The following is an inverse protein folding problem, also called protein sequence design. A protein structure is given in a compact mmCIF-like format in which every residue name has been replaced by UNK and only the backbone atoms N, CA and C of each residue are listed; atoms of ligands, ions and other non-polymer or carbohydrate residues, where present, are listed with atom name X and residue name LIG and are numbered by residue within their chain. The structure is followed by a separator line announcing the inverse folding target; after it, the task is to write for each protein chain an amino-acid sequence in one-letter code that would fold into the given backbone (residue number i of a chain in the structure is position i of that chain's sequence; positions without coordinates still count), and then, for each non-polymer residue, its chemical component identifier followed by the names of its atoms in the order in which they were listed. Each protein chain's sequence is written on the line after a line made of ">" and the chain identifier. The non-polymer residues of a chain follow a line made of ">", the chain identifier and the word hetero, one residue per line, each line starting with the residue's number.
data_IF_764684128988
#
_entry.id   IF_764684128988
#
_cell.length_a   1.000
_cell.length_b   1.000
_cell.length_c   1.000
_cell.angle_alpha   90.00
_cell.angle_beta   90.00
_cell.angle_gamma   90.00
#
_symmetry.space_group_name_H-M   'P 1'
#
loop_
_entity.id
_entity.type
_entity.pdbx_description
1 polymer ?
#
# COMPACT_ATOMS: atom_id res chain seq x y z
N UNK A 1 -72.50 -18.41 -11.73
CA UNK A 1 -70.77 -18.77 -11.14
C UNK A 1 -69.69 -18.25 -11.40
N UNK A 2 -69.60 -16.85 -10.90
CA UNK A 2 -68.94 -16.19 -11.61
C UNK A 2 -67.27 -16.36 -10.74
N UNK A 3 -66.40 -16.89 -11.46
CA UNK A 3 -65.23 -17.08 -11.72
C UNK A 3 -64.46 -15.62 -11.57
N UNK A 4 -64.62 -14.64 -10.81
CA UNK A 4 -63.77 -13.34 -10.64
C UNK A 4 -62.55 -13.61 -10.78
N UNK A 5 -61.77 -13.75 -11.58
CA UNK A 5 -60.51 -13.01 -12.20
C UNK A 5 -60.29 -12.23 -11.92
N UNK A 6 -59.55 -12.32 -9.75
CA UNK A 6 -58.80 -11.18 -9.48
C UNK A 6 -57.97 -10.67 -10.73
N UNK A 7 -58.09 -9.86 -11.24
CA UNK A 7 -56.74 -8.98 -12.36
C UNK A 7 -55.82 -9.11 -11.42
N UNK A 8 -55.13 -10.30 -11.63
CA UNK A 8 -53.59 -9.77 -11.06
C UNK A 8 -52.87 -8.58 -11.69
N UNK A 9 -52.96 -7.83 -10.62
CA UNK A 9 -52.38 -6.28 -11.53
C UNK A 9 -50.83 -6.51 -11.62
N UNK A 10 -50.61 -7.06 -12.48
CA UNK A 10 -49.12 -7.64 -12.79
C UNK A 10 -48.26 -6.28 -13.01
N UNK A 11 -48.90 -5.25 -13.57
CA UNK A 11 -47.73 -4.05 -13.79
C UNK A 11 -47.58 -3.14 -12.22
N UNK A 12 -48.38 -3.59 -11.23
CA UNK A 12 -48.04 -3.07 -9.95
C UNK A 12 -46.99 -4.22 -9.04
N UNK A 13 -47.26 -5.46 -9.72
CA UNK A 13 -46.46 -6.54 -8.82
C UNK A 13 -44.77 -6.50 -9.61
N UNK A 14 -44.95 -6.08 -10.82
CA UNK A 14 -43.79 -5.78 -11.85
C UNK A 14 -42.87 -4.65 -11.26
N UNK A 15 -43.64 -3.63 -10.93
CA UNK A 15 -43.20 -2.46 -10.43
C UNK A 15 -42.48 -2.59 -8.95
N UNK A 16 -43.22 -3.71 -8.07
CA UNK A 16 -42.95 -3.55 -7.04
C UNK A 16 -41.27 -4.68 -7.10
N UNK A 17 -41.30 -5.49 -8.29
CA UNK A 17 -40.31 -6.38 -8.21
C UNK A 17 -38.76 -5.20 -9.08
N UNK A 18 -39.13 -4.83 -9.56
CA UNK A 18 -38.35 -3.73 -9.96
C UNK A 18 -37.77 -3.11 -8.69
N UNK A 19 -38.70 -2.13 -8.37
CA UNK A 19 -37.79 -1.71 -7.09
C UNK A 19 -36.87 -2.24 -6.12
N UNK A 20 -37.52 -3.68 -5.68
CA UNK A 20 -36.67 -4.81 -5.04
C UNK A 20 -35.70 -5.05 -5.41
N UNK A 21 -35.52 -5.29 -7.14
CA UNK A 21 -34.26 -5.72 -7.66
C UNK A 21 -33.37 -4.85 -7.96
N UNK A 22 -33.78 -3.30 -7.71
CA UNK A 22 -32.82 -1.94 -8.11
C UNK A 22 -32.57 -2.20 -5.99
N UNK A 23 -33.13 -2.04 -5.52
CA UNK A 23 -32.51 -1.83 -4.17
C UNK A 23 -31.79 -3.06 -3.65
N UNK A 24 -31.93 -4.23 -3.93
CA UNK A 24 -30.86 -5.32 -3.87
C UNK A 24 -29.44 -5.35 -4.79
N UNK A 25 -29.48 -4.81 -5.54
CA UNK A 25 -28.65 -4.29 -6.28
C UNK A 25 -27.29 -3.42 -6.14
N UNK A 26 -28.16 -2.22 -5.52
CA UNK A 26 -27.40 -0.94 -4.85
C UNK A 26 -27.16 -1.77 -3.33
N UNK A 27 -27.63 -2.58 -2.68
CA UNK A 27 -26.94 -3.07 -1.29
C UNK A 27 -25.88 -3.94 -1.77
N UNK A 28 -26.10 -4.95 -2.70
CA UNK A 28 -25.04 -6.25 -3.35
C UNK A 28 -23.65 -4.58 -3.72
N UNK A 29 -24.17 -4.27 -4.55
CA UNK A 29 -22.74 -3.17 -4.89
C UNK A 29 -22.40 -2.67 -3.60
N UNK A 30 -22.95 -2.10 -2.68
CA UNK A 30 -22.31 -1.28 -1.85
C UNK A 30 -21.24 -2.23 -0.81
N UNK A 31 -21.78 -3.28 -0.48
CA UNK A 31 -21.32 -4.89 -0.16
C UNK A 31 -19.96 -4.97 -0.57
N UNK A 32 -20.11 -5.21 -2.02
CA UNK A 32 -18.90 -5.74 -3.24
C UNK A 32 -17.90 -4.45 -2.88
N UNK A 33 -18.38 -3.08 -3.13
CA UNK A 33 -17.24 -2.01 -2.81
C UNK A 33 -16.51 -1.77 -1.17
N UNK A 34 -17.36 -1.90 -0.96
CA UNK A 34 -16.91 -2.13 0.83
C UNK A 34 -16.08 -3.52 1.16
N UNK A 35 -15.86 -4.51 0.66
CA UNK A 35 -14.87 -5.67 0.44
C UNK A 35 -14.16 -5.31 -0.15
N UNK A 36 -13.89 -4.99 -1.68
CA UNK A 36 -13.20 -4.31 -2.15
C UNK A 36 -12.23 -3.48 -1.81
N UNK A 37 -12.87 -2.63 -1.09
CA UNK A 37 -11.67 -1.19 -0.05
C UNK A 37 -11.06 -1.86 0.70
N UNK A 38 -12.00 -2.85 1.43
CA UNK A 38 -11.18 -3.90 2.47
C UNK A 38 -9.78 -4.37 2.09
N UNK A 39 -10.31 -4.88 0.96
CA UNK A 39 -9.00 -5.79 0.08
C UNK A 39 -7.76 -4.65 0.27
N UNK A 40 -8.09 -3.83 -0.33
CA UNK A 40 -7.01 -2.47 -0.54
C UNK A 40 -6.48 -1.90 0.25
N UNK A 41 -7.03 -1.60 1.31
CA UNK A 41 -6.39 -1.06 2.87
C UNK A 41 -5.27 -2.44 3.37
N UNK A 42 -6.33 -3.57 3.03
CA UNK A 42 -5.07 -4.70 3.55
C UNK A 42 -3.56 -4.78 2.71
N UNK A 43 -3.73 -4.97 1.70
CA UNK A 43 -2.44 -4.42 0.61
C UNK A 43 -1.56 -3.21 0.85
N UNK A 44 -2.40 -1.88 1.25
CA UNK A 44 -1.50 -0.44 1.70
C UNK A 44 -0.76 -1.17 2.90
N UNK A 45 -1.52 -1.77 4.14
CA UNK A 45 -0.82 -1.58 4.98
C UNK A 45 0.13 -3.10 5.21
N UNK A 46 0.46 -4.18 4.14
CA UNK A 46 1.04 -4.80 3.72
C UNK A 46 2.28 -4.34 2.80
N UNK A 47 2.01 -3.42 1.61
CA UNK A 47 3.01 -2.34 1.28
C UNK A 47 4.04 -1.79 2.08
N UNK A 48 3.29 -0.64 2.67
CA UNK A 48 3.86 -0.34 3.94
C UNK A 48 4.98 -0.76 5.15
N UNK A 49 4.91 -2.07 4.97
CA UNK A 49 5.40 -3.18 6.19
C UNK A 49 6.17 -3.45 5.46
N UNK A 50 6.18 -3.96 4.14
CA UNK A 50 7.41 -4.17 2.74
C UNK A 50 9.20 -3.05 3.31
N UNK A 51 8.14 -2.00 2.81
CA UNK A 51 8.74 -1.10 2.90
C UNK A 51 9.84 -0.34 3.63
N UNK A 52 9.78 -0.85 5.05
CA UNK A 52 10.72 -1.08 6.34
C UNK A 52 11.83 -2.32 6.06
N UNK A 53 11.41 -3.20 5.80
CA UNK A 53 12.29 -4.51 5.26
C UNK A 53 13.51 -4.09 4.74
N UNK A 54 13.52 -3.18 3.47
CA UNK A 54 14.19 -2.55 2.26
C UNK A 54 14.85 -1.30 2.69
N UNK A 55 14.80 -0.85 3.83
CA UNK A 55 15.16 0.10 4.30
C UNK A 55 16.91 0.67 4.02
N UNK A 56 17.93 -0.13 4.57
CA UNK A 56 18.39 -0.40 4.76
C UNK A 56 20.04 -1.09 4.24
N UNK A 57 20.50 -0.43 2.84
CA UNK A 57 21.72 -0.61 2.21
C UNK A 57 23.02 -0.83 3.29
N UNK A 58 23.57 -1.53 3.13
CA UNK A 58 24.85 -2.03 3.81
C UNK A 58 25.93 -2.23 2.58
N UNK A 59 27.06 -1.24 3.31
CA UNK A 59 28.33 -1.41 2.16
C UNK A 59 29.61 -2.04 3.05
N UNK A 60 29.43 -3.02 3.08
CA UNK A 60 30.22 -3.74 4.73
C UNK A 60 31.19 -4.78 2.87
N UNK A 61 32.33 -4.51 2.49
CA UNK A 61 33.38 -5.59 2.29
C UNK A 61 34.67 -5.48 3.26
N UNK A 62 34.91 -7.22 3.68
CA UNK A 62 36.38 -6.82 3.93
C UNK A 62 37.43 -7.59 2.97
N UNK A 63 38.80 -7.39 2.90
CA UNK A 63 40.10 -7.67 1.99
C UNK A 63 40.83 -7.60 3.18
N UNK A 64 41.83 -9.30 2.99
CA UNK A 64 42.72 -9.45 3.47
C UNK A 64 43.94 -9.34 2.93
N UNK A 65 45.42 -9.77 3.28
CA UNK A 65 46.72 -9.72 2.60
C UNK A 65 47.87 -9.84 3.73
N UNK A 66 48.50 -10.72 3.50
CA UNK A 66 49.48 -10.69 3.57
C UNK A 66 51.39 -11.05 2.66
N UNK A 67 51.64 -9.40 2.57
CA UNK A 67 53.03 -9.15 1.70
C UNK A 67 53.61 -8.07 1.55
N UNK A 68 54.72 -7.30 1.38
CA UNK A 68 55.10 -6.30 0.83
C UNK A 68 55.20 -5.20 -0.44
N UNK A 69 54.90 -6.52 -1.69
CA UNK A 69 53.77 -5.37 -2.66
C UNK A 69 52.85 -5.57 -2.23
N UNK A 70 51.75 -6.59 -1.72
CA UNK A 70 50.32 -5.98 -0.85
C UNK A 70 50.71 -4.86 0.34
N UNK A 71 51.81 -4.33 0.15
CA UNK A 71 51.95 -3.29 1.12
C UNK A 71 51.74 -1.54 -0.09
N UNK A 72 52.31 -1.88 -1.03
CA UNK A 72 52.08 -0.48 -1.88
C UNK A 72 50.66 -0.87 -1.90
N UNK A 73 50.29 -2.39 -2.61
CA UNK A 73 48.68 -2.45 -2.74
C UNK A 73 47.46 -2.05 -1.85
N UNK A 74 47.64 -2.49 -0.58
CA UNK A 74 47.46 -2.19 0.66
C UNK A 74 47.09 -0.80 0.76
N UNK A 75 48.35 -0.22 0.61
CA UNK A 75 48.14 1.44 0.42
C UNK A 75 46.97 2.24 -0.91
N UNK A 76 47.27 1.75 -1.73
CA UNK A 76 45.92 1.64 -2.73
C UNK A 76 44.41 1.07 -2.18
N UNK A 77 44.15 0.00 -1.59
CA UNK A 77 43.20 -0.76 -1.17
C UNK A 77 42.80 0.26 -0.16
N UNK A 78 43.67 1.08 0.80
CA UNK A 78 43.28 1.91 2.11
C UNK A 78 42.93 3.23 1.37
N UNK A 79 43.46 3.75 0.39
CA UNK A 79 42.86 4.76 -0.58
C UNK A 79 41.26 4.20 -0.96
N UNK A 80 41.57 3.73 -1.65
CA UNK A 80 40.12 3.23 -2.93
C UNK A 80 39.21 2.73 -1.69
N UNK A 81 39.73 1.84 -0.49
CA UNK A 81 38.71 1.79 0.98
C UNK A 81 38.22 3.20 1.00
N UNK A 82 38.96 4.49 1.62
CA UNK A 82 38.67 5.33 3.05
C UNK A 82 37.91 5.91 1.31
N UNK A 83 38.20 6.21 -0.11
CA UNK A 83 37.11 6.99 -1.05
C UNK A 83 35.94 6.52 -1.45
N UNK A 84 36.15 4.84 -1.38
CA UNK A 84 34.65 4.37 -1.60
C UNK A 84 33.85 4.70 -0.34
N UNK A 85 34.17 4.51 0.92
CA UNK A 85 33.64 4.85 1.92
C UNK A 85 33.02 6.40 2.52
N UNK A 86 34.05 7.26 1.70
CA UNK A 86 33.33 8.11 1.76
C UNK A 86 32.53 9.15 0.53
N UNK A 87 32.74 8.03 -0.62
CA UNK A 87 31.56 8.59 -1.84
C UNK A 87 30.44 7.56 -1.47
N UNK A 88 30.28 6.30 -0.92
CA UNK A 88 29.18 5.53 -1.14
C UNK A 88 28.60 5.97 0.52
N UNK A 89 28.98 6.23 1.65
CA UNK A 89 28.35 6.70 2.51
C UNK A 89 27.29 7.89 2.51
N UNK A 90 27.70 9.05 2.27
CA UNK A 90 26.71 10.41 1.87
C UNK A 90 25.34 9.63 0.99
N UNK A 91 25.94 8.58 0.07
CA UNK A 91 24.65 8.54 -0.80
C UNK A 91 23.94 7.49 -0.32
N UNK A 92 24.08 6.52 0.64
CA UNK A 92 23.97 5.42 1.12
C UNK A 92 22.87 6.33 2.33
N UNK A 93 23.51 7.44 3.05
CA UNK A 93 22.64 8.12 4.08
C UNK A 93 21.26 8.83 3.63
N UNK A 94 21.72 9.63 2.28
CA UNK A 94 20.76 10.37 1.82
C UNK A 94 19.35 9.43 1.07
N UNK A 95 19.65 8.09 0.69
CA UNK A 95 18.48 7.19 0.49
C UNK A 95 17.88 6.44 1.61
N UNK A 96 18.75 6.40 2.64
CA UNK A 96 17.93 6.31 3.69
C UNK A 96 17.21 6.92 3.82
N UNK A 97 17.67 8.76 4.49
CA UNK A 97 17.02 9.46 4.72
C UNK A 97 15.76 9.84 4.02
N UNK A 98 15.65 9.45 2.55
CA UNK A 98 14.58 9.38 1.48
C UNK A 98 13.99 8.75 1.89
N UNK A 99 13.88 7.25 2.04
CA UNK A 99 12.95 6.35 2.58
C UNK A 99 13.10 6.90 3.63
N UNK A 100 13.45 7.06 4.76
CA UNK A 100 12.94 7.07 6.01
C UNK A 100 11.31 8.19 6.44
N UNK A 101 11.49 9.36 5.35
CA UNK A 101 10.44 10.45 4.69
C UNK A 101 9.41 9.75 4.23
N UNK A 102 9.68 9.02 3.17
CA UNK A 102 8.90 8.80 2.49
C UNK A 102 8.10 7.83 2.97
N UNK A 103 8.39 6.88 3.89
CA UNK A 103 7.97 5.88 4.56
C UNK A 103 6.62 6.31 5.53
N UNK A 104 7.07 7.58 5.67
CA UNK A 104 6.11 8.37 6.73
C UNK A 104 5.23 9.47 5.97
N UNK A 105 5.73 9.79 4.77
CA UNK A 105 4.83 10.72 4.15
C UNK A 105 3.42 9.58 3.71
N UNK A 106 3.86 8.21 3.61
CA UNK A 106 2.68 7.26 3.17
C UNK A 106 1.96 6.58 4.47
N UNK A 107 2.79 6.81 5.05
CA UNK A 107 1.86 6.68 6.31
C UNK A 107 0.71 7.51 6.72
N UNK A 108 1.20 8.39 6.84
CA UNK A 108 0.31 10.16 6.88
C UNK A 108 -1.07 10.03 5.32
N UNK A 109 -0.56 9.69 5.10
CA UNK A 109 -1.83 9.47 3.93
C UNK A 109 -2.59 8.44 3.75
N UNK A 110 -2.22 7.27 4.55
CA UNK A 110 -2.90 6.02 4.74
C UNK A 110 -3.69 6.44 5.80
N UNK A 111 -3.52 6.86 7.19
CA UNK A 111 -4.36 7.35 8.30
C UNK A 111 -4.97 8.34 7.36
N UNK A 112 -4.57 9.79 7.22
CA UNK A 112 -5.81 10.38 6.37
C UNK A 112 -6.63 9.92 5.49
N UNK A 113 -6.14 8.98 4.72
CA UNK A 113 -7.20 8.11 3.75
C UNK A 113 -8.33 7.50 4.32
N UNK A 114 -8.16 6.93 5.57
CA UNK A 114 -8.87 6.02 6.55
C UNK A 114 -10.05 7.12 7.46
N UNK A 115 -9.25 8.22 7.98
CA UNK A 115 -10.14 9.41 8.09
C UNK A 115 -11.25 10.00 7.44
N UNK A 116 -11.00 10.32 6.59
CA UNK A 116 -11.69 10.98 5.40
C UNK A 116 -12.78 9.68 5.00
N UNK A 117 -12.49 8.54 4.75
CA UNK A 117 -13.60 7.59 4.43
C UNK A 117 -14.63 7.41 5.76
N UNK A 118 -14.20 7.48 7.18
CA UNK A 118 -15.20 7.60 7.89
C UNK A 118 -16.08 8.70 8.19
N UNK A 119 -15.40 10.12 8.15
CA UNK A 119 -15.87 10.75 7.67
C UNK A 119 -17.06 10.59 6.41
N UNK A 120 -16.80 9.81 5.36
CA UNK A 120 -18.07 9.79 4.41
C UNK A 120 -18.98 8.50 4.98
N UNK A 121 -18.29 7.84 5.81
CA UNK A 121 -19.31 6.49 6.05
C UNK A 121 -20.32 7.38 7.43
N UNK A 122 -20.49 8.08 7.84
CA UNK A 122 -20.31 8.93 8.74
C UNK A 122 -21.82 9.92 8.02
N UNK A 123 -21.65 10.54 6.94
CA UNK A 123 -22.23 11.52 6.31
C UNK A 123 -23.44 10.75 5.37
N UNK A 124 -23.22 9.02 5.21
CA UNK A 124 -23.73 7.97 4.47
C UNK A 124 -24.71 7.58 5.50
N UNK A 125 -24.31 7.35 6.95
CA UNK A 125 -25.07 7.06 7.54
C UNK A 125 -26.38 7.61 7.83
#
# INVERSE_FOLDING_TARGET
>A
MDQKTEELDVPTILAALRAEVRAVRAAQGEAEASTALSGIERELHHCAEQLEITRVVSAHWPLEGRSLYERAWALVHKVVRRYLRWYINPIVEQQNAFNDVAARAIRLLIDANAELRDQLADVRR
#
